data_IF_670627300868
#
_entry.id   IF_670627300868
#
_cell.length_a   1.000
_cell.length_b   1.000
_cell.length_c   1.000
_cell.angle_alpha   90.00
_cell.angle_beta   90.00
_cell.angle_gamma   90.00
#
_symmetry.space_group_name_H-M   'P 1'
#
loop_
_entity.id
_entity.type
_entity.pdbx_description
1 polymer ?
#
# COMPACT_ATOMS: atom_id res chain seq x y z
N UNK A 1 -15.06 -6.06 -9.70
CA UNK A 1 -15.06 -6.03 -8.11
C UNK A 1 -14.99 -7.59 -7.15
N UNK A 2 -13.90 -6.71 -6.86
CA UNK A 2 -13.12 -7.11 -6.06
C UNK A 2 -14.06 -7.43 -4.70
N UNK A 3 -13.56 -8.84 -4.21
CA UNK A 3 -14.16 -9.27 -2.98
C UNK A 3 -14.68 -8.25 -1.88
N UNK A 4 -13.60 -7.37 -1.36
CA UNK A 4 -13.39 -6.15 -0.21
C UNK A 4 -13.93 -5.30 -0.63
N UNK A 5 -14.23 -4.89 -2.18
CA UNK A 5 -15.53 -4.01 -3.00
C UNK A 5 -17.02 -4.40 -2.50
N UNK A 6 -17.31 -5.62 -2.67
CA UNK A 6 -18.02 -6.46 -2.28
C UNK A 6 -18.69 -6.66 -0.82
N UNK A 7 -17.87 -7.23 -0.18
CA UNK A 7 -18.19 -7.08 1.35
C UNK A 7 -18.80 -5.36 2.14
N UNK A 8 -17.13 -5.08 0.95
CA UNK A 8 -17.82 -2.97 1.87
C UNK A 8 -19.49 -2.47 1.32
N UNK A 9 -19.71 -2.78 -0.11
CA UNK A 9 -20.93 -2.14 -0.44
C UNK A 9 -22.48 -3.05 0.22
N UNK A 10 -21.77 -4.18 0.72
CA UNK A 10 -22.79 -5.21 1.49
C UNK A 10 -22.84 -3.92 3.06
N UNK A 11 -21.95 -3.73 3.70
CA UNK A 11 -21.70 -2.79 4.84
C UNK A 11 -22.24 -1.33 5.14
N UNK A 12 -22.14 -0.78 3.61
CA UNK A 12 -22.07 0.48 3.54
C UNK A 12 -23.07 0.82 2.69
N UNK A 13 -23.99 0.01 2.24
CA UNK A 13 -24.87 0.73 1.51
C UNK A 13 -24.95 1.42 0.20
N UNK A 14 -24.02 2.50 -0.03
CA UNK A 14 -24.63 4.07 -0.38
C UNK A 14 -23.36 4.47 -1.21
N UNK A 15 -21.74 4.39 -0.23
CA UNK A 15 -21.10 5.31 -0.96
C UNK A 15 -20.29 4.40 -2.36
N UNK A 16 -20.73 5.29 -3.72
CA UNK A 16 -20.21 4.66 -4.89
C UNK A 16 -19.15 5.66 -4.97
N UNK A 17 -17.88 5.58 -5.64
CA UNK A 17 -16.94 6.33 -5.88
C UNK A 17 -17.21 7.64 -6.86
N UNK A 18 -17.38 8.81 -6.68
CA UNK A 18 -17.37 9.91 -6.60
C UNK A 18 -16.01 11.19 -7.33
N UNK A 19 -15.90 11.45 -8.65
CA UNK A 19 -14.78 12.43 -8.77
C UNK A 19 -14.43 13.32 -7.22
N UNK A 20 -12.99 13.73 -7.23
CA UNK A 20 -12.94 14.40 -5.88
C UNK A 20 -11.69 15.41 -6.42
N UNK A 21 -11.69 16.56 -6.21
CA UNK A 21 -10.93 17.42 -6.85
C UNK A 21 -9.36 17.29 -6.29
N UNK A 22 -8.04 17.16 -6.87
CA UNK A 22 -6.72 17.38 -6.00
C UNK A 22 -6.40 18.39 -4.75
N UNK A 23 -5.86 17.96 -4.04
CA UNK A 23 -5.25 18.77 -3.14
C UNK A 23 -3.75 18.54 -3.44
N UNK A 24 -3.17 19.33 -4.62
CA UNK A 24 -1.77 19.14 -5.21
C UNK A 24 -0.85 19.84 -4.05
N UNK A 25 -0.91 20.90 -3.48
CA UNK A 25 -0.39 21.46 -2.49
C UNK A 25 0.00 20.69 -1.32
N UNK A 26 -0.78 19.64 -0.95
CA UNK A 26 -0.76 18.50 0.43
C UNK A 26 0.68 17.08 -0.46
N UNK A 27 -0.13 16.60 -1.18
CA UNK A 27 0.41 16.09 -2.20
C UNK A 27 2.46 16.03 -2.68
N UNK A 28 2.40 17.46 -3.01
CA UNK A 28 4.21 18.12 -3.37
C UNK A 28 4.64 18.49 -2.12
N UNK A 29 3.98 18.68 -0.90
CA UNK A 29 4.21 19.01 0.16
C UNK A 29 5.08 17.34 1.21
N UNK A 30 4.26 16.60 1.11
CA UNK A 30 4.69 15.32 1.25
C UNK A 30 5.93 14.75 0.85
N UNK A 31 5.91 14.61 -0.39
CA UNK A 31 6.78 14.64 -1.27
C UNK A 31 8.04 15.20 -1.56
N UNK A 32 8.16 16.34 -0.95
CA UNK A 32 9.74 17.63 -0.99
C UNK A 32 9.53 16.49 0.92
N UNK A 33 8.59 17.04 1.88
CA UNK A 33 9.67 17.13 2.89
C UNK A 33 10.13 15.18 3.32
N UNK A 34 9.40 13.95 2.41
CA UNK A 34 10.23 13.12 2.21
C UNK A 34 11.44 13.22 1.64
N UNK A 35 11.66 13.81 0.81
CA UNK A 35 13.24 14.30 0.10
C UNK A 35 13.89 15.00 1.31
N UNK A 36 13.58 16.07 1.61
CA UNK A 36 14.26 16.43 2.59
C UNK A 36 14.44 15.24 3.96
N UNK A 37 13.69 14.86 4.18
CA UNK A 37 14.80 13.77 5.59
C UNK A 37 15.36 12.91 4.65
N UNK A 38 15.63 12.35 3.42
CA UNK A 38 15.84 11.40 2.80
C UNK A 38 17.67 12.25 2.99
N UNK A 39 17.72 13.06 2.76
CA UNK A 39 19.09 13.90 2.42
C UNK A 39 19.62 13.99 3.91
N UNK A 40 18.77 14.62 4.99
CA UNK A 40 19.22 14.54 6.05
C UNK A 40 19.58 13.33 6.81
N UNK A 41 19.45 12.10 6.46
CA UNK A 41 19.49 10.85 6.98
C UNK A 41 19.14 10.24 7.74
N UNK A 42 17.67 10.91 8.34
CA UNK A 42 16.69 10.63 9.32
C UNK A 42 15.62 9.51 8.64
N UNK A 43 15.84 8.76 8.59
CA UNK A 43 15.58 7.42 8.13
C UNK A 43 14.42 6.79 8.78
N UNK A 44 14.36 7.26 10.17
CA UNK A 44 13.17 6.85 10.83
C UNK A 44 11.67 7.42 11.05
N UNK A 45 11.98 8.86 10.05
CA UNK A 45 10.57 9.22 10.05
C UNK A 45 10.11 8.87 8.68
N UNK A 46 10.88 8.50 7.48
CA UNK A 46 10.40 8.27 6.50
C UNK A 46 9.66 6.66 6.57
N UNK A 47 10.92 6.32 7.00
CA UNK A 47 10.31 4.42 7.29
C UNK A 47 8.66 4.64 8.08
N UNK A 48 8.20 5.64 8.75
CA UNK A 48 6.87 5.59 9.19
C UNK A 48 6.01 5.77 7.94
N UNK A 49 6.17 6.49 7.38
CA UNK A 49 4.95 6.90 6.75
C UNK A 49 5.21 5.87 4.65
N UNK A 50 6.29 5.59 4.88
CA UNK A 50 6.27 4.54 3.48
C UNK A 50 5.39 3.17 4.06
N UNK A 51 4.48 2.99 3.23
CA UNK A 51 3.74 1.06 3.55
C UNK A 51 4.71 -0.15 3.40
N UNK A 52 5.75 0.11 2.16
CA UNK A 52 6.59 -0.48 1.77
C UNK A 52 7.90 -0.80 2.82
N UNK A 53 8.36 0.25 3.26
CA UNK A 53 9.44 0.06 4.32
C UNK A 53 8.66 -0.43 5.83
N UNK A 54 7.43 -0.64 6.08
CA UNK A 54 6.87 -1.14 6.90
C UNK A 54 6.68 -2.26 6.44
N UNK A 55 6.11 -2.69 5.84
CA UNK A 55 6.28 -4.41 4.97
C UNK A 55 7.54 -5.08 5.05
N UNK A 56 8.45 -4.16 4.74
CA UNK A 56 10.06 -5.07 4.41
C UNK A 56 9.97 -5.25 6.12
N UNK A 57 9.88 -4.47 7.47
CA UNK A 57 10.45 -4.39 8.90
C UNK A 57 9.11 -5.43 9.11
N UNK A 58 8.08 -5.76 9.13
CA UNK A 58 6.86 -7.08 9.05
C UNK A 58 7.50 -8.32 8.64
N UNK A 59 7.71 -8.17 7.29
CA UNK A 59 7.97 -9.55 6.77
C UNK A 59 9.45 -10.16 7.43
N UNK A 60 10.42 -9.10 7.17
CA UNK A 60 11.66 -9.37 8.26
C UNK A 60 11.61 -10.20 9.72
N UNK A 61 10.71 -8.92 10.44
CA UNK A 61 10.65 -9.67 11.87
C UNK A 61 9.55 -10.80 12.58
N UNK A 62 8.49 -11.19 10.91
CA UNK A 62 7.68 -12.34 11.03
C UNK A 62 8.71 -13.33 10.49
N UNK A 63 9.40 -13.52 9.08
CA UNK A 63 9.55 -14.75 8.59
C UNK A 63 11.49 -15.05 9.27
N UNK A 64 11.97 -13.93 9.78
CA UNK A 64 13.41 -14.34 10.45
C UNK A 64 12.77 -15.13 11.67
N UNK A 65 11.87 -14.76 12.73
CA UNK A 65 11.90 -15.70 13.90
C UNK A 65 11.44 -17.02 13.41
N UNK A 66 10.15 -17.08 12.51
CA UNK A 66 9.72 -18.43 11.28
C UNK A 66 10.70 -19.36 10.92
N UNK A 67 11.63 -18.65 10.44
CA UNK A 67 12.44 -19.44 10.20
C UNK A 67 13.51 -19.99 10.90
N UNK A 68 13.78 -19.53 11.88
CA UNK A 68 14.60 -19.80 13.00
C UNK A 68 14.21 -21.23 13.89
N UNK A 69 12.71 -20.94 14.13
CA UNK A 69 11.82 -21.60 15.18
C UNK A 69 11.94 -22.91 13.91
N UNK A 70 11.46 -23.28 12.58
CA UNK A 70 11.54 -24.20 11.92
C UNK A 70 12.54 -24.82 12.07
N UNK A 71 13.78 -24.06 11.65
CA UNK A 71 14.94 -24.70 11.86
C UNK A 71 15.28 -25.41 12.94
N UNK A 72 14.84 -25.11 14.38
CA UNK A 72 15.47 -25.35 15.43
C UNK A 72 14.43 -26.45 16.00
N UNK A 73 13.34 -26.75 15.21
CA UNK A 73 12.14 -27.90 15.66
C UNK A 73 12.68 -28.95 14.69
N UNK A 74 12.99 -28.54 13.29
CA UNK A 74 13.86 -29.62 12.66
C UNK A 74 15.18 -30.55 13.13
N UNK A 75 15.72 -29.35 13.88
CA UNK A 75 16.87 -30.00 14.66
C UNK A 75 16.85 -30.72 15.44
N UNK A 76 15.51 -30.56 16.50
CA UNK A 76 15.12 -31.24 17.62
C UNK A 76 14.89 -32.52 17.19
N UNK A 77 14.13 -32.43 16.02
CA UNK A 77 13.38 -33.73 15.52
C UNK A 77 14.53 -34.85 15.23
N UNK A 78 15.66 -34.11 14.11
CA UNK A 78 16.54 -35.08 13.59
C UNK A 78 17.88 -35.48 14.75
N UNK A 79 17.73 -34.75 15.64
CA UNK A 79 18.72 -35.27 17.27
C UNK A 79 18.09 -36.14 16.91
N UNK A 80 17.00 -36.83 17.42
CA UNK A 80 16.23 -37.86 17.70
C UNK A 80 16.65 -38.94 16.30
N UNK A 81 16.82 -38.92 15.51
CA UNK A 81 17.84 -39.68 14.54
C UNK A 81 19.11 -39.77 14.58
N UNK A 82 20.14 -39.15 15.43
CA UNK A 82 21.35 -39.02 15.53
C UNK A 82 22.14 -38.21 14.31
N UNK A 83 21.05 -37.47 13.33
CA UNK A 83 21.44 -36.75 11.64
C UNK A 83 21.77 -35.57 12.54
N UNK A 84 23.14 -34.77 12.58
CA UNK A 84 23.65 -33.66 13.32
C UNK A 84 23.83 -32.57 11.93
N UNK A 85 23.12 -32.67 11.08
CA UNK A 85 23.08 -31.94 9.17
C UNK A 85 23.31 -30.44 10.00
N UNK A 86 21.98 -30.02 10.98
CA UNK A 86 21.80 -28.68 11.11
C UNK A 86 22.09 -28.16 12.24
N UNK A 87 21.97 -26.98 12.44
CA UNK A 87 22.84 -26.02 13.19
C UNK A 87 21.34 -25.39 14.38
N UNK A 88 21.52 -25.49 15.99
CA UNK A 88 20.79 -24.99 16.70
C UNK A 88 21.13 -23.51 16.43
N UNK A 89 20.55 -21.94 15.80
CA UNK A 89 20.33 -20.91 15.48
C UNK A 89 19.90 -20.33 16.96
N UNK A 90 20.77 -19.40 17.69
CA UNK A 90 20.40 -18.87 18.83
C UNK A 90 19.58 -17.57 17.98
N UNK A 91 17.98 -17.16 18.34
CA UNK A 91 18.11 -15.99 18.09
C UNK A 91 17.54 -14.87 19.28
N UNK A 92 18.20 -14.00 18.87
CA UNK A 92 17.37 -13.03 19.81
C UNK A 92 16.42 -12.52 19.68
N UNK A 93 15.56 -12.26 20.78
CA UNK A 93 14.09 -12.46 20.74
C UNK A 93 13.59 -11.25 20.03
N UNK A 94 13.03 -11.03 19.08
CA UNK A 94 12.73 -10.09 18.54
C UNK A 94 11.67 -9.54 19.53
N UNK A 95 11.87 -8.51 19.95
CA UNK A 95 11.57 -7.57 21.44
C UNK A 95 9.58 -7.49 20.85
N UNK A 96 9.23 -8.63 22.18
CA UNK A 96 7.48 -8.41 22.11
C UNK A 96 6.63 -6.89 21.41
N UNK A 97 6.93 -6.45 21.54
CA UNK A 97 6.71 -4.50 21.59
C UNK A 97 6.85 -4.31 19.74
N UNK A 98 8.10 -4.50 19.22
CA UNK A 98 7.88 -4.35 17.66
C UNK A 98 7.18 -5.40 16.85
N UNK A 99 6.98 -6.69 17.39
CA UNK A 99 5.82 -7.39 16.28
C UNK A 99 4.51 -6.80 16.57
N UNK A 100 4.10 -6.48 17.77
CA UNK A 100 2.34 -5.82 18.34
C UNK A 100 2.51 -4.88 17.46
N UNK A 101 3.51 -3.67 17.49
CA UNK A 101 3.39 -2.48 17.23
C UNK A 101 3.25 -2.63 15.37
N UNK A 102 4.03 -3.78 14.75
CA UNK A 102 4.01 -4.10 13.32
C UNK A 102 2.91 -4.37 12.59
N UNK A 103 2.45 -5.36 14.11
CA UNK A 103 0.58 -5.86 12.96
C UNK A 103 -0.29 -4.94 13.67
N UNK A 104 0.10 -3.81 14.29
CA UNK A 104 -1.31 -2.90 14.62
C UNK A 104 -0.82 -2.17 13.67
N UNK A 105 0.06 -1.70 13.03
CA UNK A 105 0.10 -0.83 12.10
C UNK A 105 0.03 -1.43 10.81
N UNK A 106 0.26 -2.85 10.27
CA UNK A 106 -0.26 -3.36 9.14
C UNK A 106 -1.74 -3.64 9.31
N UNK A 107 -2.64 -3.62 10.27
CA UNK A 107 -4.26 -4.13 10.41
C UNK A 107 -4.70 -2.13 10.04
N UNK A 108 -3.92 -0.94 10.80
CA UNK A 108 -4.73 -0.24 10.04
C UNK A 108 -4.26 0.33 9.01
N UNK A 109 -3.37 0.13 8.06
CA UNK A 109 -3.23 0.75 6.96
C UNK A 109 -4.41 -0.25 6.14
N UNK A 110 -4.04 -1.63 6.11
CA UNK A 110 -4.91 -2.53 5.62
C UNK A 110 -6.79 -2.38 5.24
N UNK A 111 -7.05 -1.57 6.75
CA UNK A 111 -8.24 -0.93 7.10
C UNK A 111 -8.44 0.14 6.43
N UNK A 112 -7.85 0.87 6.61
CA UNK A 112 -7.82 2.35 5.75
C UNK A 112 -7.40 2.51 4.27
N UNK A 113 -7.00 1.22 3.54
CA UNK A 113 -6.69 0.90 2.27
C UNK A 113 -8.04 0.64 2.01
N UNK A 114 -8.82 -0.75 2.42
CA UNK A 114 -9.94 -0.98 2.09
C UNK A 114 -11.35 -0.14 2.32
N UNK A 115 -11.55 0.82 3.55
CA UNK A 115 -12.31 2.28 3.89
C UNK A 115 -11.89 3.06 2.65
N UNK A 116 -10.87 3.92 2.48
CA UNK A 116 -10.51 4.98 1.36
C UNK A 116 -9.94 4.41 0.42
N UNK A 117 -9.94 3.01 -0.39
CA UNK A 117 -9.53 2.80 -1.75
C UNK A 117 -7.75 3.22 -2.25
N UNK A 118 -8.09 3.73 -3.11
CA UNK A 118 -6.62 4.15 -3.74
C UNK A 118 -6.44 5.73 -3.13
N UNK A 119 -7.15 6.59 -2.67
CA UNK A 119 -7.02 7.86 -2.06
C UNK A 119 -5.83 8.41 -1.47
N UNK A 120 -5.15 6.78 -0.15
CA UNK A 120 -4.11 7.14 0.64
C UNK A 120 -2.71 6.91 -0.67
N UNK A 121 -2.97 5.95 -1.55
CA UNK A 121 -1.50 6.14 -1.86
C UNK A 121 -1.42 7.45 -2.76
N UNK A 122 -2.88 8.30 -3.26
CA UNK A 122 -2.89 9.49 -4.02
C UNK A 122 -2.68 10.82 -3.53
N UNK A 123 -2.90 10.56 -1.74
CA UNK A 123 -2.49 11.97 -1.28
C UNK A 123 -1.62 11.94 -0.27
N UNK A 124 -1.16 10.51 0.62
CA UNK A 124 -0.72 10.47 1.79
C UNK A 124 0.60 10.03 1.49
N UNK A 125 0.45 8.80 0.46
CA UNK A 125 1.74 8.21 -0.03
C UNK A 125 2.88 8.89 -0.58
N UNK A 126 3.94 9.26 -0.19
CA UNK A 126 5.23 9.76 -1.17
C UNK A 126 5.94 8.63 -2.68
N UNK A 127 5.71 7.44 -2.26
CA UNK A 127 5.81 6.79 -3.81
C UNK A 127 4.56 6.66 -4.33
N UNK A 128 3.24 6.78 -3.79
CA UNK A 128 2.35 7.06 -4.77
C UNK A 128 2.35 8.66 -5.63
N UNK A 129 2.52 9.46 -5.02
CA UNK A 129 2.99 10.91 -5.61
C UNK A 129 3.99 10.51 -6.79
N UNK A 130 5.50 9.55 -6.83
CA UNK A 130 6.04 9.34 -7.39
C UNK A 130 5.58 8.15 -8.63
N UNK A 131 4.54 7.29 -8.06
CA UNK A 131 4.36 6.93 -9.58
C UNK A 131 3.47 7.61 -10.35
N UNK A 132 2.65 8.55 -9.86
CA UNK A 132 1.78 9.30 -10.45
C UNK A 132 2.31 9.97 -11.70
N UNK A 133 3.78 10.89 -11.08
CA UNK A 133 4.64 11.65 -11.94
C UNK A 133 5.00 10.73 -13.24
N UNK A 134 5.39 9.42 -12.93
CA UNK A 134 6.03 8.66 -13.53
C UNK A 134 4.60 8.17 -14.70
N UNK A 135 3.38 7.97 -14.23
CA UNK A 135 2.76 7.42 -15.26
C UNK A 135 2.30 8.41 -16.47
N UNK A 136 2.02 10.05 -15.74
CA UNK A 136 2.64 10.73 -16.61
C UNK A 136 2.63 10.49 -18.16
N UNK A 137 4.33 10.22 -17.97
CA UNK A 137 5.32 9.60 -18.80
C UNK A 137 4.76 8.79 -19.91
N UNK A 138 3.52 7.86 -19.26
CA UNK A 138 3.29 6.24 -19.34
C UNK A 138 2.76 6.61 -21.30
N UNK A 139 3.14 5.75 -22.07
CA UNK A 139 2.83 5.71 -23.45
C UNK A 139 1.23 5.24 -23.34
N UNK A 140 1.03 4.60 -22.38
CA UNK A 140 -0.41 3.73 -22.48
C UNK A 140 -1.41 4.37 -22.01
N UNK A 141 -2.01 5.66 -22.61
CA UNK A 141 -2.86 6.64 -21.72
C UNK A 141 -4.17 6.10 -22.02
N UNK A 142 -5.55 5.56 -21.27
CA UNK A 142 -6.57 5.70 -21.26
C UNK A 142 -7.26 7.09 -21.77
N UNK A 143 -7.82 6.95 -22.97
CA UNK A 143 -8.77 8.44 -23.10
C UNK A 143 -10.61 8.59 -23.45
N UNK A 144 -10.77 8.95 -22.54
CA UNK A 144 -12.46 8.78 -23.52
C UNK A 144 -12.78 9.25 -24.55
N UNK A 145 -13.32 8.21 -25.68
CA UNK A 145 -14.13 8.86 -26.70
C UNK A 145 -15.33 9.67 -26.38
N UNK A 146 -14.94 11.08 -27.07
CA UNK A 146 -16.45 11.85 -26.64
C UNK A 146 -17.48 11.55 -27.63
N UNK A 147 -17.21 11.04 -28.74
CA UNK A 147 -18.48 10.44 -29.83
C UNK A 147 -19.00 9.45 -29.37
N UNK A 148 -18.32 8.56 -28.39
CA UNK A 148 -18.96 6.93 -27.74
C UNK A 148 -19.91 7.41 -26.52
N UNK A 149 -19.58 8.67 -25.50
CA UNK A 149 -19.75 8.39 -24.72
C UNK A 149 -21.39 9.09 -24.41
N UNK A 150 -21.45 8.39 -23.33
CA UNK A 150 -22.85 8.88 -23.44
C UNK A 150 -23.52 9.37 -21.62
N UNK A 151 -21.95 10.01 -21.08
CA UNK A 151 -22.46 10.70 -19.52
C UNK A 151 -23.31 9.62 -18.58
N UNK A 152 -22.84 8.55 -18.96
CA UNK A 152 -23.64 7.89 -17.80
C UNK A 152 -22.93 7.50 -16.47
N UNK A 153 -21.90 7.66 -16.33
CA UNK A 153 -21.30 7.71 -15.10
C UNK A 153 -20.80 6.59 -14.53
N UNK A 154 -20.94 5.51 -15.35
CA UNK A 154 -20.36 3.92 -14.51
C UNK A 154 -19.25 3.68 -14.57
N UNK A 155 -18.57 4.44 -15.44
CA UNK A 155 -16.94 5.22 -15.20
C UNK A 155 -16.43 5.47 -14.01
N UNK A 156 -17.38 6.20 -13.67
CA UNK A 156 -16.42 7.09 -12.38
C UNK A 156 -16.73 6.49 -10.84
N UNK A 157 -17.89 5.51 -11.17
CA UNK A 157 -18.95 4.94 -10.05
C UNK A 157 -17.65 3.85 -9.77
N UNK A 158 -16.75 3.04 -10.41
CA UNK A 158 -16.18 2.05 -10.22
C UNK A 158 -14.81 2.58 -10.33
N UNK A 159 -14.50 3.88 -10.54
CA UNK A 159 -13.01 4.03 -10.21
C UNK A 159 -12.37 4.22 -9.12
N UNK A 160 -11.34 3.61 -8.25
CA UNK A 160 -11.17 3.50 -6.87
C UNK A 160 -9.94 4.60 -6.89
N UNK A 161 -9.50 5.37 -7.73
CA UNK A 161 -9.02 5.81 -7.71
C UNK A 161 -9.20 7.50 -7.93
N UNK A 162 -10.52 7.82 -8.37
CA UNK A 162 -11.55 8.93 -8.17
C UNK A 162 -10.57 9.84 -9.05
N UNK A 163 -9.77 9.37 -10.66
CA UNK A 163 -9.42 10.57 -11.27
C UNK A 163 -9.74 10.15 -12.44
N UNK A 164 -11.44 9.98 -13.03
CA UNK A 164 -12.46 9.98 -13.62
C UNK A 164 -13.45 10.87 -13.76
N UNK A 165 -13.57 12.06 -13.86
CA UNK A 165 -14.58 13.16 -14.21
C UNK A 165 -15.51 12.82 -15.61
N UNK A 166 -16.83 12.45 -15.32
CA UNK A 166 -17.72 11.55 -16.42
C UNK A 166 -18.32 13.17 -17.10
N UNK A 167 -18.49 14.37 -16.36
CA UNK A 167 -19.19 15.77 -16.39
C UNK A 167 -18.36 16.36 -17.54
N UNK A 168 -17.17 15.97 -17.22
CA UNK A 168 -15.91 17.39 -17.90
C UNK A 168 -15.26 16.29 -19.09
N UNK A 169 -15.55 15.02 -18.85
CA UNK A 169 -15.42 13.68 -20.30
C UNK A 169 -13.39 14.10 -19.50
N UNK A 170 -12.81 14.18 -18.51
CA UNK A 170 -11.65 14.09 -18.35
C UNK A 170 -11.23 13.10 -17.51
N UNK A 171 -9.77 12.98 -17.60
CA UNK A 171 -8.86 12.09 -17.06
C UNK A 171 -7.82 12.50 -16.03
N UNK A 172 -7.97 12.82 -14.83
CA UNK A 172 -6.62 12.87 -14.20
C UNK A 172 -5.65 12.11 -14.13
N UNK A 173 -4.18 11.73 -15.21
CA UNK A 173 -3.29 10.85 -15.30
C UNK A 173 -2.31 10.96 -14.07
N UNK A 174 -2.49 12.33 -13.63
CA UNK A 174 -1.59 12.66 -12.38
C UNK A 174 -1.82 11.74 -11.21
N UNK A 175 -3.15 10.86 -11.38
CA UNK A 175 -3.99 10.48 -10.15
C UNK A 175 -4.24 8.74 -10.63
N UNK A 176 -4.28 8.35 -11.41
CA UNK A 176 -4.51 7.17 -12.70
C UNK A 176 -3.46 6.58 -12.72
N UNK A 177 -2.96 5.69 -10.94
CA UNK A 177 -1.80 4.44 -11.63
C UNK A 177 -2.40 3.47 -12.12
N UNK A 178 -2.26 3.34 -13.08
CA UNK A 178 -2.03 2.24 -14.66
C UNK A 178 -1.77 0.70 -13.81
#
# INVERSE_FOLDING_TARGET
>A
MDIITRIRNKILKRQKFTYKHPNNILRYSILSLTILFWITGIISFVTLLDPFSIFGRISNTLLLPLYVYTNNILTSSLEFLNVYSLININHNNATLLVITLSLFYLFTVVVFSAFYGRQYCNLICPVGTFLGLLSRFSVLKITIDKDKCNLCGACEKVCKAYCIDSKNMKLDFDRCVS
#
